data_IF_682331171867
#
_entry.id   IF_682331171867
#
_cell.length_a   1.000
_cell.length_b   1.000
_cell.length_c   1.000
_cell.angle_alpha   90.00
_cell.angle_beta   90.00
_cell.angle_gamma   90.00
#
_symmetry.space_group_name_H-M   'P 1'
#
loop_
_entity.id
_entity.type
_entity.pdbx_description
1 polymer ?
#
# COMPACT_ATOMS: atom_id res chain seq x y z
N UNK A 1 27.39 31.16 5.88
CA UNK A 1 26.77 30.80 4.62
C UNK A 1 25.75 29.49 4.57
N UNK A 2 25.20 29.10 5.13
CA UNK A 2 24.12 27.87 5.31
C UNK A 2 22.84 28.44 5.73
N UNK A 3 22.92 29.68 5.81
CA UNK A 3 21.24 29.88 6.82
C UNK A 3 20.23 30.85 5.66
N UNK A 4 20.79 31.29 4.76
CA UNK A 4 20.71 31.90 3.70
C UNK A 4 19.62 30.97 2.37
N UNK A 5 20.04 29.86 2.74
CA UNK A 5 19.87 28.28 1.72
C UNK A 5 18.43 27.95 2.47
N UNK A 6 18.77 27.23 3.53
CA UNK A 6 17.64 27.24 4.19
C UNK A 6 16.34 27.47 4.58
N UNK A 7 16.60 29.25 4.24
CA UNK A 7 15.23 30.08 4.70
C UNK A 7 14.72 30.20 3.20
N UNK A 8 15.48 29.76 1.68
CA UNK A 8 14.80 30.21 0.55
C UNK A 8 14.54 28.51 0.27
N UNK A 9 14.84 27.39 1.51
CA UNK A 9 14.10 26.14 0.89
C UNK A 9 12.79 26.50 1.43
N UNK A 10 12.79 27.13 2.96
CA UNK A 10 11.67 26.76 3.76
C UNK A 10 10.37 27.64 2.95
N UNK A 11 10.72 28.50 2.31
CA UNK A 11 9.38 29.47 1.24
C UNK A 11 9.48 28.76 0.30
N UNK A 12 10.06 28.10 -0.59
CA UNK A 12 9.75 27.26 -1.40
C UNK A 12 9.19 25.85 -1.21
N UNK A 13 9.65 25.42 0.16
CA UNK A 13 8.57 24.23 0.51
C UNK A 13 7.13 23.67 1.09
N UNK A 14 6.59 25.46 1.29
CA UNK A 14 5.71 26.21 2.00
C UNK A 14 4.81 26.79 0.78
N UNK A 15 5.10 26.83 -0.04
CA UNK A 15 4.42 27.53 -1.25
C UNK A 15 4.16 26.30 -2.08
N UNK A 16 5.15 24.94 -2.68
CA UNK A 16 4.95 23.68 -2.84
C UNK A 16 3.33 23.49 -2.47
N UNK A 17 3.98 23.13 -0.38
CA UNK A 17 2.72 22.36 0.37
C UNK A 17 1.73 23.14 0.08
N UNK A 18 1.63 24.52 0.15
CA UNK A 18 0.67 25.15 0.18
C UNK A 18 -0.54 25.01 -1.65
N UNK A 19 0.18 24.78 -2.53
CA UNK A 19 0.00 24.58 -4.02
C UNK A 19 -0.43 23.07 -3.87
N UNK A 20 0.28 22.00 -2.99
CA UNK A 20 -0.08 20.58 -3.18
C UNK A 20 -1.69 19.95 -3.73
N UNK A 21 -2.05 19.27 -4.13
CA UNK A 21 -3.44 18.40 -4.07
C UNK A 21 -3.50 17.68 -3.02
N UNK A 22 -2.67 17.39 -2.12
CA UNK A 22 -2.68 16.45 -1.18
C UNK A 22 -3.38 16.95 -0.18
N UNK A 23 -4.40 16.73 0.32
CA UNK A 23 -5.66 17.07 0.97
C UNK A 23 -5.41 17.14 2.52
N UNK A 24 -5.17 18.24 3.21
CA UNK A 24 -4.97 18.21 4.75
C UNK A 24 -3.75 19.30 4.50
N UNK A 25 -2.87 19.47 3.43
CA UNK A 25 -1.64 20.13 3.80
C UNK A 25 -2.41 21.55 3.61
N UNK A 26 -2.58 22.52 2.94
CA UNK A 26 -2.96 23.78 2.64
C UNK A 26 -4.40 23.91 4.06
N UNK A 27 -5.26 23.17 4.23
CA UNK A 27 -5.27 23.27 5.73
C UNK A 27 -4.95 23.48 7.19
N UNK A 28 -3.88 22.89 6.98
CA UNK A 28 -2.42 23.13 8.07
C UNK A 28 -2.15 24.21 7.89
N UNK A 29 -1.57 24.67 6.58
CA UNK A 29 -0.89 26.16 6.61
C UNK A 29 -1.94 27.42 6.79
N UNK A 30 -3.42 27.19 6.46
CA UNK A 30 -4.31 28.29 6.42
C UNK A 30 -4.89 28.22 8.16
N UNK A 31 -4.29 27.19 8.90
CA UNK A 31 -4.79 27.19 10.61
C UNK A 31 -3.76 28.44 11.41
N UNK A 32 -4.98 29.38 11.69
CA UNK A 32 -4.64 30.42 12.81
C UNK A 32 -3.75 30.67 13.99
N UNK A 33 -3.99 28.75 14.48
CA UNK A 33 -3.40 29.10 15.53
C UNK A 33 -2.12 27.66 15.51
N UNK A 34 -1.15 27.67 16.45
CA UNK A 34 0.07 26.97 16.66
C UNK A 34 -0.29 25.66 16.51
N UNK A 35 -0.74 25.27 18.33
CA UNK A 35 -1.26 24.30 18.75
C UNK A 35 -2.42 23.32 17.54
N UNK A 36 -3.40 23.76 16.63
CA UNK A 36 -3.82 23.11 15.83
C UNK A 36 -3.14 22.97 14.72
N UNK A 37 -2.10 23.58 14.35
CA UNK A 37 -1.18 23.49 13.30
C UNK A 37 -0.05 22.18 13.65
N UNK A 38 -0.29 22.30 14.77
CA UNK A 38 0.74 20.58 15.39
C UNK A 38 0.19 19.59 15.02
N UNK A 39 -1.50 19.62 15.89
CA UNK A 39 -2.12 18.31 16.35
C UNK A 39 -2.76 17.92 14.90
N UNK A 40 -2.89 18.76 13.87
CA UNK A 40 -3.24 18.68 12.52
C UNK A 40 -1.69 17.98 11.45
N UNK A 41 -1.16 18.54 11.61
CA UNK A 41 0.79 17.68 11.13
C UNK A 41 1.05 16.42 12.16
N UNK A 42 0.34 16.15 13.38
CA UNK A 42 0.70 15.05 13.68
C UNK A 42 -0.40 14.01 12.80
N UNK A 43 -1.58 14.16 13.03
CA UNK A 43 -2.65 13.83 12.37
C UNK A 43 -1.87 13.37 10.61
N UNK A 44 -1.51 13.69 9.86
CA UNK A 44 -1.39 13.79 8.52
C UNK A 44 0.23 12.85 8.77
N UNK A 45 1.30 13.00 9.47
CA UNK A 45 2.45 12.27 9.99
C UNK A 45 2.09 10.68 10.30
N UNK A 46 0.63 10.76 11.16
CA UNK A 46 0.52 8.94 11.28
C UNK A 46 -0.18 8.43 10.59
N UNK A 47 -1.22 9.39 9.71
CA UNK A 47 -1.94 8.69 8.66
C UNK A 47 -1.34 8.22 7.61
N UNK A 48 0.24 9.03 7.07
CA UNK A 48 0.93 8.77 6.36
C UNK A 48 1.96 7.21 6.83
N UNK A 49 1.93 7.54 7.81
CA UNK A 49 2.95 6.09 8.32
C UNK A 49 2.24 4.83 8.21
N UNK A 50 0.55 5.05 8.84
CA UNK A 50 -0.35 3.66 8.47
C UNK A 50 -0.53 3.38 7.02
N UNK A 51 -0.26 4.57 6.08
CA UNK A 51 -0.62 4.21 4.35
C UNK A 51 0.70 3.50 4.11
N UNK A 52 1.59 3.87 4.03
CA UNK A 52 2.68 2.84 3.64
C UNK A 52 2.95 2.13 4.56
N UNK A 53 2.89 2.13 5.84
CA UNK A 53 2.93 0.58 6.23
C UNK A 53 2.07 -0.24 5.82
N UNK A 54 1.11 -0.52 5.23
CA UNK A 54 -0.20 -1.11 4.56
C UNK A 54 0.35 -1.24 3.76
N UNK A 55 0.93 -0.78 2.57
CA UNK A 55 1.31 -0.15 1.06
C UNK A 55 2.29 -1.99 1.31
N UNK A 56 2.89 -1.56 1.87
CA UNK A 56 4.42 -2.60 2.25
C UNK A 56 3.83 -4.27 2.65
N UNK A 57 2.96 -4.25 3.63
CA UNK A 57 2.09 -5.16 3.80
C UNK A 57 1.69 -5.90 2.61
N UNK A 58 0.85 -5.40 1.75
CA UNK A 58 0.41 -5.54 0.65
C UNK A 58 0.98 -5.71 -0.40
N UNK A 59 2.64 -5.41 -0.73
CA UNK A 59 3.65 -5.59 -1.66
C UNK A 59 4.29 -6.84 -1.15
N UNK A 60 4.16 -7.34 -0.02
CA UNK A 60 4.71 -8.65 0.65
C UNK A 60 4.00 -9.82 0.14
N UNK A 61 2.52 -9.44 0.06
CA UNK A 61 1.48 -10.69 -0.01
C UNK A 61 1.63 -10.53 -1.97
N UNK A 62 1.76 -9.44 -2.20
CA UNK A 62 1.72 -9.71 -3.88
C UNK A 62 3.16 -10.54 -4.34
N UNK A 63 4.26 -9.92 -3.03
CA UNK A 63 5.58 -10.87 -3.84
C UNK A 63 5.07 -12.30 -3.36
N UNK A 64 4.36 -12.87 -2.69
CA UNK A 64 4.22 -14.33 -1.95
C UNK A 64 4.30 -14.77 -3.24
N UNK A 65 3.11 -14.14 -4.54
CA UNK A 65 2.61 -15.37 -5.41
C UNK A 65 1.54 -15.88 -4.93
N UNK A 66 0.93 -15.78 -3.94
CA UNK A 66 0.02 -16.60 -3.08
C UNK A 66 -1.11 -17.14 -4.63
N UNK A 67 -0.84 -18.22 -4.69
CA UNK A 67 -2.16 -18.82 -5.31
C UNK A 67 -3.47 -19.21 -5.07
N UNK A 68 -4.64 -18.81 -5.06
CA UNK A 68 -5.75 -19.64 -4.59
C UNK A 68 -6.50 -20.26 -5.47
N UNK A 69 -6.40 -21.45 -4.94
CA UNK A 69 -6.48 -22.83 -5.78
C UNK A 69 -8.15 -22.90 -5.25
N UNK A 70 -9.26 -22.83 -6.42
CA UNK A 70 -10.67 -22.88 -6.37
C UNK A 70 -10.68 -24.33 -6.73
N UNK A 71 -11.20 -25.15 -5.58
CA UNK A 71 -11.13 -26.72 -6.01
C UNK A 71 -12.58 -27.03 -6.48
N UNK A 72 -13.04 -26.98 -7.36
CA UNK A 72 -14.58 -27.45 -8.07
C UNK A 72 -14.55 -29.00 -8.49
N UNK A 73 -15.72 -29.49 -7.58
CA UNK A 73 -15.95 -30.60 -7.75
C UNK A 73 -17.32 -30.66 -8.70
N UNK A 74 -17.12 -31.21 -9.75
CA UNK A 74 -18.10 -31.17 -10.68
C UNK A 74 -18.76 -33.05 -11.19
N UNK A 75 -19.67 -33.47 -11.60
CA UNK A 75 -19.93 -34.51 -11.33
C UNK A 75 -20.53 -34.65 -13.09
N UNK A 76 -19.58 -34.64 -14.29
CA UNK A 76 -19.94 -34.82 -15.70
C UNK A 76 -21.17 -36.25 -15.72
N UNK A 77 -21.88 -35.80 -16.24
CA UNK A 77 -22.54 -37.31 -17.09
C UNK A 77 -21.76 -38.34 -18.15
N UNK A 78 -20.39 -37.64 -18.77
CA UNK A 78 -19.51 -38.45 -19.22
C UNK A 78 -18.03 -38.38 -19.15
N UNK A 79 -17.78 -39.08 -18.75
CA UNK A 79 -16.01 -39.55 -17.73
C UNK A 79 -15.15 -40.07 -18.81
N UNK A 80 -14.14 -39.42 -19.59
CA UNK A 80 -13.46 -40.22 -20.06
C UNK A 80 -12.81 -41.61 -19.13
N UNK A 81 -12.86 -42.51 -19.26
CA UNK A 81 -11.81 -43.98 -18.95
C UNK A 81 -10.55 -43.47 -18.89
N UNK A 82 -9.85 -43.78 -17.52
CA UNK A 82 -8.48 -43.67 -17.09
C UNK A 82 -7.42 -44.78 -17.81
N UNK A 83 -6.72 -44.75 -17.93
CA UNK A 83 -5.98 -45.71 -18.26
C UNK A 83 -5.35 -46.66 -17.30
N UNK A 84 -6.21 -48.11 -17.31
CA UNK A 84 -5.72 -48.99 -16.26
C UNK A 84 -4.44 -49.60 -16.86
N UNK A 85 -3.65 -49.51 -15.59
CA UNK A 85 -2.09 -50.56 -15.96
C UNK A 85 -2.65 -51.63 -14.41
N UNK A 86 -1.91 -52.68 -15.21
CA UNK A 86 -1.99 -53.90 -14.44
C UNK A 86 -0.89 -54.28 -14.53
N UNK A 87 -0.18 -54.20 -13.02
CA UNK A 87 0.92 -55.34 -12.96
C UNK A 87 0.49 -56.50 -12.48
N UNK A 88 1.55 -57.59 -13.35
CA UNK A 88 1.75 -58.55 -13.04
C UNK A 88 2.63 -58.86 -11.18
N UNK A 89 2.07 -59.70 -10.04
CA UNK A 89 3.17 -59.95 -8.96
C UNK A 89 4.35 -61.08 -9.11
N UNK A 90 4.71 -61.17 -10.71
CA UNK A 90 6.03 -62.16 -10.64
C UNK A 90 7.00 -61.09 -11.01
N UNK A 91 8.02 -60.73 -9.57
CA UNK A 91 9.06 -60.36 -9.52
C UNK A 91 9.89 -60.29 -10.33
#
# INVERSE_FOLDING_TARGET
MGERKTEGFINYLGSVLQNSMVTGIPQIATAGSASLKILRALVFIVSLTGFIYQSMEFMDMYWEYKTVLDIQVEYPQITEMPSITVCTNNG
#
